data_IF_463103219371
#
_entry.id   IF_463103219371
#
_cell.length_a   1.000
_cell.length_b   1.000
_cell.length_c   1.000
_cell.angle_alpha   90.00
_cell.angle_beta   90.00
_cell.angle_gamma   90.00
#
_symmetry.space_group_name_H-M   'P 1'
#
loop_
_entity.id
_entity.type
_entity.pdbx_description
1 polymer ?
#
# COMPACT_ATOMS: atom_id res chain seq x y z
N UNK A 1 -2.60 -29.69 11.82
CA UNK A 1 -2.73 -29.51 12.99
C UNK A 1 -0.88 -29.35 13.57
N UNK A 2 -0.64 -30.40 13.86
CA UNK A 2 0.69 -30.33 14.62
C UNK A 2 2.04 -29.22 14.07
N UNK A 3 1.44 -29.36 12.73
CA UNK A 3 2.31 -28.43 12.00
C UNK A 3 2.07 -27.12 12.22
N UNK A 4 1.00 -26.74 12.14
CA UNK A 4 0.66 -25.22 12.48
C UNK A 4 0.76 -25.13 14.04
N UNK A 5 0.78 -26.02 14.66
CA UNK A 5 1.41 -25.53 16.25
C UNK A 5 2.63 -25.47 16.40
N UNK A 6 3.12 -26.02 15.60
CA UNK A 6 4.80 -26.07 15.31
C UNK A 6 5.70 -24.66 15.22
N UNK A 7 4.72 -24.17 13.93
CA UNK A 7 4.65 -22.57 13.09
C UNK A 7 4.41 -21.65 14.03
N UNK A 8 3.64 -22.11 15.15
CA UNK A 8 3.01 -21.10 16.08
C UNK A 8 3.56 -20.46 17.16
N UNK A 9 4.56 -22.05 17.62
CA UNK A 9 5.22 -21.80 18.67
C UNK A 9 6.69 -20.77 18.30
N UNK A 10 7.20 -21.90 17.20
CA UNK A 10 8.02 -21.04 16.72
C UNK A 10 8.11 -19.33 15.99
N UNK A 11 7.21 -18.95 15.56
CA UNK A 11 6.77 -17.50 15.55
C UNK A 11 7.10 -16.67 16.88
N UNK A 12 5.96 -17.07 18.26
CA UNK A 12 6.04 -17.08 19.41
C UNK A 12 7.13 -16.32 20.19
N UNK A 13 7.79 -17.77 19.76
CA UNK A 13 9.40 -18.03 20.13
C UNK A 13 10.35 -16.89 19.79
N UNK A 14 10.36 -16.92 18.27
CA UNK A 14 11.28 -15.72 17.61
C UNK A 14 10.88 -14.33 18.22
N UNK A 15 9.15 -13.79 18.57
CA UNK A 15 8.78 -13.04 18.63
C UNK A 15 9.29 -12.21 20.26
N UNK A 16 9.34 -13.62 20.76
CA UNK A 16 9.62 -13.65 22.35
C UNK A 16 11.39 -12.85 22.20
N UNK A 17 12.34 -13.35 21.55
CA UNK A 17 13.41 -13.29 21.25
C UNK A 17 13.97 -11.92 20.98
N UNK A 18 13.45 -11.47 20.00
CA UNK A 18 13.27 -10.23 19.42
C UNK A 18 13.12 -9.11 20.61
N UNK A 19 12.04 -9.40 21.50
CA UNK A 19 11.47 -7.96 22.43
C UNK A 19 12.64 -7.89 23.40
N UNK A 20 13.59 -8.36 23.19
CA UNK A 20 14.42 -8.64 24.71
C UNK A 20 15.23 -7.68 24.40
N UNK A 21 16.01 -6.43 25.36
CA UNK A 21 16.66 -5.26 24.79
C UNK A 21 17.73 -5.70 24.04
N UNK A 22 18.47 -6.89 24.61
CA UNK A 22 19.94 -6.36 23.65
C UNK A 22 19.90 -7.14 22.22
N UNK A 23 19.03 -8.24 22.08
CA UNK A 23 18.45 -8.20 20.19
C UNK A 23 17.60 -7.50 19.23
N UNK A 24 17.20 -6.55 20.52
CA UNK A 24 16.33 -5.31 19.88
C UNK A 24 17.51 -4.43 19.16
N UNK A 25 18.50 -4.03 19.94
CA UNK A 25 19.17 -3.30 19.82
C UNK A 25 20.50 -3.25 18.61
N UNK A 26 20.47 -4.87 18.76
CA UNK A 26 21.37 -5.24 17.31
C UNK A 26 20.73 -5.08 16.39
N UNK A 27 19.64 -5.48 15.59
CA UNK A 27 18.67 -4.90 15.10
C UNK A 27 18.44 -4.04 14.19
N UNK A 28 18.21 -2.68 15.83
CA UNK A 28 18.01 -1.53 15.27
C UNK A 28 19.31 -0.90 14.60
N UNK A 29 20.21 -0.95 15.36
CA UNK A 29 21.61 -0.80 15.35
C UNK A 29 22.44 -1.12 13.57
N UNK A 30 21.62 -2.27 12.99
CA UNK A 30 22.81 -2.83 11.85
C UNK A 30 21.75 -3.26 10.62
N UNK A 31 20.28 -3.61 10.91
CA UNK A 31 19.38 -4.37 9.92
C UNK A 31 18.19 -3.62 9.69
N UNK A 32 18.26 -2.20 10.79
CA UNK A 32 16.57 -2.09 10.78
C UNK A 32 16.96 -0.30 9.77
N UNK A 33 16.74 0.16 8.40
CA UNK A 33 16.56 1.16 8.46
C UNK A 33 16.18 2.31 9.55
N UNK A 34 17.09 3.43 9.49
CA UNK A 34 17.04 5.00 10.83
C UNK A 34 15.31 5.53 10.56
N UNK A 35 14.79 5.62 10.94
CA UNK A 35 13.75 6.42 10.88
C UNK A 35 13.87 7.41 9.77
N UNK A 36 13.53 7.81 9.15
CA UNK A 36 13.46 8.76 7.62
C UNK A 36 14.57 8.02 6.45
N UNK A 37 15.29 7.21 6.61
CA UNK A 37 16.41 7.02 5.53
C UNK A 37 15.09 5.83 4.43
N UNK A 38 14.05 5.34 4.25
CA UNK A 38 13.48 4.58 3.88
C UNK A 38 14.01 3.23 2.88
N UNK A 39 13.66 2.28 1.66
CA UNK A 39 14.60 1.84 0.97
C UNK A 39 15.38 2.34 -0.13
N UNK A 40 16.15 1.87 -0.27
CA UNK A 40 17.70 2.34 -1.48
C UNK A 40 16.73 2.54 -2.74
N UNK A 41 16.48 3.29 -3.38
CA UNK A 41 15.82 3.97 -4.68
C UNK A 41 16.12 2.58 -5.80
N UNK A 42 16.56 1.38 -5.80
CA UNK A 42 16.60 0.22 -6.73
C UNK A 42 15.71 -0.87 -5.56
N UNK A 43 15.44 -0.38 -4.33
CA UNK A 43 14.42 -1.37 -3.45
C UNK A 43 13.29 -0.63 -3.97
N UNK A 44 12.96 0.56 -4.07
CA UNK A 44 12.03 1.31 -4.33
C UNK A 44 11.39 0.77 -6.11
N UNK A 45 12.42 1.03 -7.02
CA UNK A 45 12.29 0.40 -8.28
C UNK A 45 12.01 -0.77 -8.79
N UNK A 46 12.50 -1.61 -7.46
CA UNK A 46 12.05 -3.12 -7.98
C UNK A 46 11.35 -3.80 -6.97
N UNK A 47 10.65 -2.87 -6.13
CA UNK A 47 9.39 -3.09 -4.97
C UNK A 47 8.26 -3.50 -5.77
N UNK A 48 7.57 -4.12 -5.03
CA UNK A 48 5.84 -3.92 -5.82
C UNK A 48 4.48 -4.51 -4.93
N UNK A 49 3.66 -4.53 -4.52
CA UNK A 49 2.62 -4.84 -3.84
C UNK A 49 1.77 -5.63 -4.54
N UNK A 50 0.64 -6.34 -3.92
CA UNK A 50 -0.15 -7.17 -4.03
C UNK A 50 -1.59 -7.38 -3.21
N UNK A 51 -2.18 -6.52 -2.84
CA UNK A 51 -3.41 -6.63 -1.94
C UNK A 51 -5.20 -7.13 -2.58
N UNK A 52 -5.08 -7.58 -1.54
CA UNK A 52 -6.66 -8.26 -1.68
C UNK A 52 -7.51 -7.74 -0.72
N UNK A 53 -8.62 -7.52 -1.51
CA UNK A 53 -9.54 -7.08 -0.47
C UNK A 53 -11.11 -8.00 -0.78
N UNK A 54 -11.66 -8.46 0.51
CA UNK A 54 -13.18 -9.15 0.64
C UNK A 54 -13.67 -8.54 0.88
N UNK A 55 -15.07 -8.36 0.20
CA UNK A 55 -16.52 -7.84 0.67
C UNK A 55 -17.47 -8.72 0.80
N UNK A 56 -18.82 -9.01 1.72
CA UNK A 56 -20.12 -9.52 1.06
C UNK A 56 -21.24 -8.49 0.80
N UNK A 57 -21.77 -8.65 0.45
CA UNK A 57 -22.91 -8.46 -0.21
C UNK A 57 -24.02 -8.61 1.04
N UNK A 58 -25.33 -8.12 0.85
CA UNK A 58 -26.52 -8.23 2.02
C UNK A 58 -27.02 -9.22 1.34
N UNK A 59 -26.85 -9.98 0.17
CA UNK A 59 -27.31 -11.02 -0.33
C UNK A 59 -26.33 -12.41 -0.01
N UNK A 60 -25.21 -12.25 0.48
CA UNK A 60 -24.12 -12.90 1.03
C UNK A 60 -23.75 -13.40 0.16
N UNK A 61 -23.35 -12.40 -1.64
CA UNK A 61 -21.92 -13.13 -2.11
C UNK A 61 -20.82 -12.45 -1.95
N UNK A 62 -19.57 -13.30 -2.07
CA UNK A 62 -18.38 -12.26 -1.46
C UNK A 62 -17.80 -11.95 -3.16
N UNK A 63 -17.10 -10.87 -3.04
CA UNK A 63 -16.40 -9.88 -3.69
C UNK A 63 -15.13 -9.97 -3.34
N UNK A 64 -14.66 -10.37 -4.47
CA UNK A 64 -12.97 -10.60 -3.83
C UNK A 64 -12.30 -8.70 -5.04
N UNK A 65 -11.58 -7.86 -4.34
CA UNK A 65 -11.07 -7.08 -5.52
C UNK A 65 -9.53 -7.21 -5.17
N UNK A 66 -8.83 -7.54 -6.35
CA UNK A 66 -7.33 -7.19 -6.43
C UNK A 66 -7.04 -5.57 -6.92
N UNK A 67 -5.71 -5.41 -6.01
CA UNK A 67 -4.93 -4.05 -6.15
C UNK A 67 -3.68 -4.53 -6.32
N UNK A 68 -2.71 -4.36 -7.65
CA UNK A 68 -1.20 -4.17 -7.27
C UNK A 68 -0.66 -2.88 -7.59
N UNK A 69 0.49 -2.54 -7.58
CA UNK A 69 1.72 -1.84 -8.29
C UNK A 69 3.29 -2.28 -8.49
N UNK A 70 3.33 -1.57 -9.06
CA UNK A 70 5.16 -1.70 -9.70
C UNK A 70 6.57 -1.45 -9.26
N UNK A 71 5.91 -0.81 -7.47
CA UNK A 71 6.68 -0.03 -7.11
C UNK A 71 6.68 -0.45 -5.76
N UNK A 72 7.91 0.34 -4.86
CA UNK A 72 7.13 -0.43 -3.55
C UNK A 72 6.75 0.74 -2.97
N UNK A 73 5.66 0.07 -2.11
CA UNK A 73 4.07 0.64 -1.68
C UNK A 73 4.79 2.30 -0.34
N UNK A 74 5.67 2.29 0.30
CA UNK A 74 6.28 3.47 0.69
C UNK A 74 6.12 4.75 0.02
N UNK A 75 7.01 4.72 -0.98
CA UNK A 75 7.91 6.19 -1.31
C UNK A 75 7.50 5.43 -2.86
N UNK A 76 7.85 5.00 -4.26
CA UNK A 76 8.24 4.52 -5.20
C UNK A 76 6.51 4.84 -5.89
N UNK A 77 6.01 4.07 -5.58
CA UNK A 77 4.13 3.84 -5.95
C UNK A 77 3.73 4.79 -5.10
N UNK A 78 3.57 5.41 -4.35
CA UNK A 78 3.35 6.56 -3.47
C UNK A 78 3.59 8.00 -4.08
N UNK A 79 4.77 8.21 -4.57
CA UNK A 79 5.30 9.09 -5.50
C UNK A 79 4.31 9.22 -6.41
N UNK A 80 4.27 8.25 -7.27
CA UNK A 80 3.71 8.10 -8.77
C UNK A 80 2.13 8.21 -8.34
N UNK A 81 1.49 8.02 -7.30
CA UNK A 81 0.05 8.58 -7.16
C UNK A 81 -0.12 9.93 -6.30
N UNK A 82 0.19 10.28 -6.06
CA UNK A 82 0.39 11.91 -5.35
C UNK A 82 0.93 12.52 -6.90
N UNK A 83 1.54 12.53 -7.47
CA UNK A 83 1.78 13.11 -9.02
C UNK A 83 0.60 12.89 -9.42
N UNK A 84 0.03 11.43 -10.33
CA UNK A 84 -1.30 11.58 -10.46
C UNK A 84 -2.68 12.30 -10.25
N UNK A 85 -2.64 12.09 -8.93
CA UNK A 85 -3.66 12.66 -7.76
C UNK A 85 -3.65 14.34 -8.18
N UNK A 86 -2.04 14.94 -7.98
CA UNK A 86 -1.97 16.51 -7.93
C UNK A 86 -2.49 17.22 -10.17
N UNK A 87 -2.31 16.05 -10.85
CA UNK A 87 -2.24 16.26 -12.23
C UNK A 87 -3.69 15.97 -12.53
N UNK A 88 -4.36 15.08 -12.23
CA UNK A 88 -6.37 15.01 -11.94
C UNK A 88 -6.70 15.74 -11.53
N UNK A 89 -6.17 16.84 -10.50
CA UNK A 89 -7.11 18.05 -9.56
C UNK A 89 -6.51 19.15 -10.71
N UNK A 90 -5.36 19.31 -11.34
CA UNK A 90 -4.83 20.47 -12.16
C UNK A 90 -5.94 20.53 -13.53
N UNK A 91 -5.74 19.17 -14.22
CA UNK A 91 -6.17 18.68 -15.68
C UNK A 91 -7.47 18.31 -16.03
N UNK A 92 -8.09 17.42 -14.78
CA UNK A 92 -9.46 16.40 -15.34
C UNK A 92 -10.31 17.00 -14.32
N UNK A 93 -10.47 18.03 -14.15
CA UNK A 93 -11.72 18.36 -13.49
C UNK A 93 -11.87 20.59 -13.69
N UNK A 94 -12.91 20.86 -14.59
CA UNK A 94 -13.10 21.77 -14.59
C UNK A 94 -13.74 22.70 -13.13
N UNK A 95 -12.90 24.35 -12.85
CA UNK A 95 -13.00 24.77 -11.56
C UNK A 95 -14.34 24.84 -10.85
N UNK A 96 -15.40 24.50 -11.56
CA UNK A 96 -16.89 24.34 -11.42
C UNK A 96 -17.13 23.04 -10.78
N UNK A 97 -16.32 21.98 -10.95
CA UNK A 97 -16.88 20.56 -10.29
C UNK A 97 -17.17 20.25 -9.32
N UNK A 98 -16.38 21.13 -8.36
CA UNK A 98 -16.03 20.93 -7.17
C UNK A 98 -16.02 22.17 -6.20
N UNK A 99 -16.87 22.32 -5.33
CA UNK A 99 -16.41 22.96 -3.93
C UNK A 99 -15.28 23.00 -3.32
N UNK A 100 -14.32 24.20 -3.04
CA UNK A 100 -13.31 24.46 -2.64
C UNK A 100 -13.59 23.79 -1.39
N UNK A 101 -12.27 23.31 -0.28
CA UNK A 101 -12.39 23.03 0.64
C UNK A 101 -11.76 21.45 0.61
N UNK A 102 -11.61 20.38 2.10
CA UNK A 102 -11.01 19.25 2.17
C UNK A 102 -11.90 18.09 1.98
N UNK A 103 -11.33 17.49 0.83
CA UNK A 103 -12.05 16.03 0.11
C UNK A 103 -11.04 14.76 0.65
N UNK A 104 -11.53 13.66 1.06
CA UNK A 104 -10.89 12.69 0.50
C UNK A 104 -10.97 12.03 -0.61
N UNK A 105 -9.64 10.97 -1.24
CA UNK A 105 -9.22 10.63 -2.84
C UNK A 105 -10.24 10.65 -3.35
N UNK A 106 -11.48 9.46 -2.60
CA UNK A 106 -12.42 9.04 -3.27
C UNK A 106 -13.49 10.07 -3.23
N UNK A 107 -14.02 10.81 -2.69
CA UNK A 107 -15.36 12.25 -3.11
C UNK A 107 -14.47 13.17 -4.08
N UNK A 108 -13.20 13.33 -4.20
CA UNK A 108 -12.57 14.11 -4.93
C UNK A 108 -12.55 13.72 -6.54
N UNK A 109 -12.01 12.23 -6.68
CA UNK A 109 -11.44 11.99 -7.61
C UNK A 109 -12.28 10.84 -8.65
N UNK A 110 -13.05 10.48 -8.08
CA UNK A 110 -13.82 8.97 -8.63
C UNK A 110 -13.09 7.92 -9.31
N UNK A 111 -13.61 7.50 -10.55
CA UNK A 111 -12.89 6.52 -11.31
C UNK A 111 -11.59 7.55 -12.03
N UNK A 112 -11.23 8.96 -12.21
CA UNK A 112 -10.62 9.43 -12.96
C UNK A 112 -9.02 9.38 -12.54
N UNK A 113 -8.87 9.32 -10.95
CA UNK A 113 -7.94 9.29 -10.68
C UNK A 113 -7.34 7.32 -10.94
N UNK A 114 -8.53 6.15 -10.47
CA UNK A 114 -8.27 4.85 -11.30
C UNK A 114 -7.52 5.06 -12.19
N UNK A 115 -8.23 5.51 -13.66
CA UNK A 115 -7.95 5.61 -15.02
C UNK A 115 -6.22 6.52 -14.93
N UNK A 116 -6.23 7.49 -14.25
CA UNK A 116 -4.58 7.84 -14.49
C UNK A 116 -3.91 7.01 -13.87
N UNK A 117 -4.21 6.21 -12.95
CA UNK A 117 -3.04 5.50 -12.03
C UNK A 117 -2.48 3.99 -13.06
N UNK A 118 -3.69 3.66 -13.39
CA UNK A 118 -3.21 2.61 -14.38
C UNK A 118 -2.68 2.92 -15.76
N UNK A 119 -3.20 4.00 -15.88
CA UNK A 119 -2.19 4.18 -17.60
C UNK A 119 -1.03 4.92 -17.13
N UNK A 120 -0.80 5.84 -15.95
CA UNK A 120 0.54 6.03 -15.75
C UNK A 120 1.20 6.02 -14.46
N UNK A 121 1.20 5.33 -13.74
CA UNK A 121 1.25 5.27 -12.51
C UNK A 121 1.46 3.70 -12.50
N UNK A 122 0.97 2.72 -13.05
CA UNK A 122 1.21 1.43 -12.96
C UNK A 122 0.54 0.28 -12.08
N UNK A 123 -0.38 0.83 -11.43
CA UNK A 123 -1.12 0.06 -10.98
C UNK A 123 -2.19 -0.54 -11.24
N UNK A 124 -2.51 -1.44 -10.70
CA UNK A 124 -4.17 -2.47 -11.74
C UNK A 124 -5.33 -2.48 -10.47
N UNK A 125 -6.30 -2.40 -10.99
CA UNK A 125 -7.57 -2.65 -9.99
C UNK A 125 -8.66 -3.88 -10.62
N UNK A 126 -9.22 -4.61 -10.23
CA UNK A 126 -9.18 -5.94 -10.85
C UNK A 126 -10.44 -6.38 -9.71
N UNK A 127 -12.03 -6.43 -10.05
CA UNK A 127 -12.54 -7.80 -8.93
C UNK A 127 -12.55 -9.04 -10.15
N UNK A 128 -12.18 -10.19 -8.70
CA UNK A 128 -11.90 -11.46 -8.93
C UNK A 128 -13.07 -12.69 -9.06
#
# INVERSE_FOLDING_TARGET
>A
WLVAQGVNLGFAGFALVIALPPTRWILERWFIPAPGEGPSVEAQEQGFYDLRFWGQTTAGKTIQIKVTGDRDPGYGSTAKILGQAGLCLAQDFPKSAKAGGFWTPAAMFGDRLIDRLVNHAGLTFEVL
#
